data_IF_948523642600
#
_entry.id   IF_948523642600
#
_cell.length_a   1.000
_cell.length_b   1.000
_cell.length_c   1.000
_cell.angle_alpha   90.00
_cell.angle_beta   90.00
_cell.angle_gamma   90.00
#
_symmetry.space_group_name_H-M   'P 1'
#
loop_
_entity.id
_entity.type
_entity.pdbx_description
1 polymer ?
#
# COMPACT_ATOMS: atom_id res chain seq x y z
N UNK A 1 -1.11 -1.79 -15.62
CA UNK A 1 -2.27 -2.75 -15.59
C UNK A 1 -1.62 -4.31 -16.97
N UNK A 2 -0.91 -3.38 -18.34
CA UNK A 2 -0.72 -3.86 -19.07
C UNK A 2 0.16 -5.51 -18.65
N UNK A 3 1.41 -4.86 -17.93
CA UNK A 3 2.15 -6.05 -17.54
C UNK A 3 1.70 -6.74 -16.65
N UNK A 4 0.59 -6.59 -15.66
CA UNK A 4 0.24 -7.33 -14.77
C UNK A 4 -1.01 -8.16 -15.66
N UNK A 5 -1.78 -8.00 -16.29
CA UNK A 5 -2.05 -8.99 -17.18
C UNK A 5 -1.21 -9.79 -18.03
N UNK A 6 -0.34 -9.62 -18.53
CA UNK A 6 1.07 -10.47 -18.75
C UNK A 6 1.06 -11.44 -17.70
N UNK A 7 1.66 -10.99 -16.62
CA UNK A 7 2.28 -11.96 -15.60
C UNK A 7 1.18 -12.26 -15.24
N UNK A 8 -0.08 -12.45 -15.06
CA UNK A 8 -1.19 -12.66 -14.54
C UNK A 8 -1.19 -14.13 -15.37
N UNK A 9 -1.20 -13.93 -16.97
CA UNK A 9 -1.43 -14.93 -17.71
C UNK A 9 -0.15 -16.08 -17.36
N UNK A 10 0.64 -15.69 -17.61
CA UNK A 10 2.23 -16.61 -17.43
C UNK A 10 1.94 -17.37 -16.52
N UNK A 11 1.69 -16.63 -15.56
CA UNK A 11 1.06 -17.40 -14.02
C UNK A 11 0.37 -18.44 -13.76
N UNK A 12 -0.61 -18.15 -14.47
CA UNK A 12 -1.85 -19.31 -14.45
C UNK A 12 -1.69 -20.68 -15.42
N UNK A 13 -0.55 -20.08 -16.67
CA UNK A 13 -0.05 -21.51 -17.38
C UNK A 13 0.34 -22.50 -16.49
N UNK A 14 0.98 -21.99 -15.14
CA UNK A 14 1.86 -22.75 -14.03
C UNK A 14 0.95 -23.31 -13.04
N UNK A 15 -0.04 -22.47 -12.48
CA UNK A 15 -0.96 -22.42 -11.44
C UNK A 15 -2.62 -22.03 -12.14
N UNK A 16 -3.23 -23.07 -12.66
CA UNK A 16 -4.48 -22.36 -13.17
C UNK A 16 -5.43 -21.77 -12.41
N UNK A 17 -5.43 -22.30 -11.07
CA UNK A 17 -6.57 -21.86 -10.14
C UNK A 17 -6.31 -20.22 -9.97
N UNK A 18 -5.17 -19.41 -10.06
CA UNK A 18 -5.15 -18.06 -10.35
C UNK A 18 -5.62 -17.48 -11.20
N UNK A 19 -6.33 -18.02 -12.46
CA UNK A 19 -6.72 -17.32 -13.41
C UNK A 19 -8.14 -17.00 -12.83
N UNK A 20 -8.86 -17.69 -11.89
CA UNK A 20 -10.48 -17.81 -11.78
C UNK A 20 -10.83 -17.18 -10.48
N UNK A 21 -9.30 -16.88 -9.53
CA UNK A 21 -9.34 -15.98 -8.09
C UNK A 21 -8.18 -15.21 -7.98
N UNK A 22 -8.07 -14.60 -9.28
CA UNK A 22 -7.83 -13.40 -9.60
C UNK A 22 -8.24 -11.84 -9.86
N UNK A 23 -8.67 -10.84 -9.24
CA UNK A 23 -9.31 -9.95 -9.95
C UNK A 23 -8.28 -8.61 -9.89
N UNK A 24 -8.49 -8.19 -10.81
CA UNK A 24 -7.45 -6.74 -11.54
C UNK A 24 -8.77 -5.36 -11.54
N UNK A 25 -8.75 -4.31 -10.71
CA UNK A 25 -9.23 -3.05 -10.59
C UNK A 25 -8.26 -1.94 -11.25
N UNK A 26 -8.51 -1.23 -11.63
CA UNK A 26 -7.43 0.21 -12.72
C UNK A 26 -8.37 1.31 -11.96
N UNK A 27 -8.04 1.66 -10.94
CA UNK A 27 -8.49 2.96 -10.64
C UNK A 27 -7.70 3.47 -8.98
N UNK A 28 -8.15 4.54 -8.66
CA UNK A 28 -7.63 5.38 -7.37
C UNK A 28 -7.87 4.58 -6.18
N UNK A 29 -7.06 3.99 -5.90
CA UNK A 29 -6.64 3.21 -4.65
C UNK A 29 -7.10 3.87 -3.06
N UNK A 30 -7.12 5.70 -3.35
CA UNK A 30 -7.64 6.10 -2.20
C UNK A 30 -8.92 6.88 -1.71
N UNK A 31 -9.60 6.61 -3.03
CA UNK A 31 -11.27 6.83 -2.94
C UNK A 31 -11.96 5.66 -2.62
N UNK A 32 -12.94 6.28 -2.25
CA UNK A 32 -13.65 5.30 -1.65
C UNK A 32 -15.11 4.25 -2.51
N UNK A 33 -15.19 4.55 -3.74
CA UNK A 33 -15.81 3.86 -4.15
C UNK A 33 -14.67 2.85 -5.07
N UNK A 34 -13.80 3.08 -4.51
CA UNK A 34 -12.89 1.43 -5.71
C UNK A 34 -12.99 0.04 -4.50
N UNK A 35 -13.24 -0.59 -4.86
CA UNK A 35 -13.75 -2.08 -4.20
C UNK A 35 -14.55 -1.81 -3.35
N UNK A 36 -15.50 -0.86 -3.21
CA UNK A 36 -16.48 -0.51 -1.88
C UNK A 36 -17.69 -2.17 -2.01
N UNK A 37 -17.73 -2.95 -2.92
CA UNK A 37 -18.45 -4.21 -2.46
C UNK A 37 -17.49 -5.14 -1.63
N UNK A 38 -16.37 -4.57 -1.55
CA UNK A 38 -15.80 -5.36 -0.42
C UNK A 38 -15.33 -4.87 0.91
N UNK A 39 -15.91 -4.20 1.05
CA UNK A 39 -15.61 -3.23 2.28
C UNK A 39 -16.36 -4.41 3.77
N UNK A 40 -15.00 -4.29 4.70
CA UNK A 40 -15.47 -5.15 5.66
C UNK A 40 -15.18 -6.88 5.39
N UNK A 41 -14.99 -7.20 4.27
CA UNK A 41 -14.64 -8.25 4.25
C UNK A 41 -13.07 -8.88 3.71
N UNK A 42 -12.43 -7.86 3.40
CA UNK A 42 -10.70 -8.55 3.36
C UNK A 42 -10.54 -8.49 4.60
N UNK A 43 -9.20 -10.13 4.13
CA UNK A 43 -8.49 -10.30 5.28
C UNK A 43 -7.14 -9.70 5.60
N UNK A 44 -6.64 -9.27 4.50
CA UNK A 44 -5.39 -8.94 4.48
C UNK A 44 -5.15 -7.72 2.89
N UNK A 45 -4.73 -6.46 3.47
CA UNK A 45 -4.82 -5.48 2.70
C UNK A 45 -2.75 -5.30 2.95
N UNK A 46 -2.42 -5.35 1.84
CA UNK A 46 -0.91 -5.41 1.08
C UNK A 46 -0.55 -4.14 0.27
N UNK A 47 -0.13 -3.44 0.27
CA UNK A 47 0.18 -2.00 -0.53
C UNK A 47 1.43 -1.25 -0.27
N UNK A 48 2.13 -0.99 -1.04
CA UNK A 48 3.36 -0.11 -1.33
C UNK A 48 3.54 1.12 -2.08
N UNK A 49 2.69 1.85 -1.33
CA UNK A 49 1.80 3.40 -2.34
C UNK A 49 2.84 4.10 -2.34
N UNK A 50 2.69 5.36 -3.61
CA UNK A 50 3.18 6.34 -3.69
C UNK A 50 4.07 7.09 -2.27
N UNK A 51 5.22 7.26 -1.66
CA UNK A 51 5.45 8.10 -0.60
C UNK A 51 6.83 8.83 -0.20
N UNK A 52 7.31 9.08 -1.23
CA UNK A 52 8.46 9.84 -1.29
C UNK A 52 7.87 11.37 -0.71
N UNK A 53 8.66 12.09 -0.38
CA UNK A 53 8.30 13.63 -0.07
C UNK A 53 8.34 14.22 -1.03
N UNK A 54 7.73 15.25 -1.61
CA UNK A 54 7.59 16.58 -2.46
C UNK A 54 9.01 16.78 -3.01
N UNK A 55 9.85 17.53 -1.51
CA UNK A 55 11.13 18.05 -2.09
C UNK A 55 12.24 16.92 -2.32
N UNK A 56 11.76 15.59 -2.18
CA UNK A 56 13.24 14.73 -2.69
C UNK A 56 13.02 14.40 -3.85
N UNK A 57 14.64 14.45 -4.25
CA UNK A 57 15.01 13.99 -5.67
C UNK A 57 15.49 12.38 -5.29
N UNK A 58 14.39 11.39 -5.83
CA UNK A 58 15.60 10.51 -6.16
C UNK A 58 16.70 10.22 -6.30
N UNK A 59 17.64 9.35 -5.31
CA UNK A 59 19.11 9.72 -6.01
C UNK A 59 19.55 8.34 -6.81
N UNK A 60 18.97 7.73 -7.03
CA UNK A 60 18.98 6.24 -8.14
C UNK A 60 18.93 6.84 -9.28
N UNK A 61 19.30 6.35 -10.78
CA UNK A 61 18.80 7.07 -11.56
C UNK A 61 18.00 6.56 -12.43
N UNK A 62 17.88 5.21 -12.20
CA UNK A 62 16.77 4.44 -12.33
C UNK A 62 15.23 4.83 -12.16
N UNK A 63 15.44 5.34 -11.01
CA UNK A 63 14.13 5.55 -10.19
C UNK A 63 13.71 6.82 -10.58
N UNK A 64 14.75 7.82 -10.73
CA UNK A 64 14.28 9.51 -10.96
C UNK A 64 14.10 9.57 -12.41
N UNK A 65 14.59 8.54 -13.30
CA UNK A 65 14.63 9.08 -14.45
C UNK A 65 13.16 8.35 -15.50
N UNK A 66 12.94 6.92 -15.15
CA UNK A 66 12.11 6.00 -15.76
C UNK A 66 10.63 5.92 -14.85
N UNK A 67 10.28 6.07 -13.35
CA UNK A 67 8.97 6.06 -12.71
C UNK A 67 8.34 7.23 -12.40
N UNK A 68 7.42 6.82 -12.95
CA UNK A 68 6.31 8.04 -13.24
C UNK A 68 6.63 8.51 -11.70
N UNK A 69 6.20 10.27 -11.96
CA UNK A 69 5.56 10.73 -10.55
C UNK A 69 4.59 10.31 -10.10
N UNK A 70 3.70 9.70 -10.28
CA UNK A 70 2.55 9.26 -9.64
C UNK A 70 2.64 8.05 -8.78
N UNK A 71 3.89 7.27 -9.26
CA UNK A 71 3.98 6.31 -8.45
C UNK A 71 5.21 6.47 -7.28
N UNK A 72 6.05 7.36 -7.14
CA UNK A 72 6.83 7.75 -6.17
C UNK A 72 6.07 8.79 -4.93
N UNK A 73 5.65 9.83 -5.27
CA UNK A 73 5.84 11.20 -4.56
C UNK A 73 4.17 10.67 -4.11
N UNK A 74 4.15 10.84 -2.36
CA UNK A 74 2.98 10.72 -1.83
C UNK A 74 2.39 11.80 -1.80
N UNK A 75 2.44 13.08 -2.61
CA UNK A 75 1.17 13.87 -2.43
C UNK A 75 1.24 15.09 -1.20
N UNK A 76 2.56 15.14 -0.44
CA UNK A 76 2.87 15.87 0.60
C UNK A 76 4.25 16.28 0.34
N UNK A 77 4.01 17.30 1.68
CA UNK A 77 5.37 17.91 1.68
C UNK A 77 6.50 17.00 2.02
N UNK A 78 6.00 15.94 3.09
CA UNK A 78 6.71 15.01 4.03
C UNK A 78 6.32 13.35 3.22
N UNK A 79 5.53 13.25 2.24
CA UNK A 79 5.30 12.29 1.27
C UNK A 79 4.02 11.29 2.24
N UNK A 80 3.06 11.84 3.33
CA UNK A 80 2.34 11.02 4.18
C UNK A 80 1.05 11.07 3.41
N UNK A 81 0.31 11.88 2.56
CA UNK A 81 -1.08 12.18 2.27
C UNK A 81 -1.65 11.10 1.72
N UNK A 82 -1.17 10.42 0.83
CA UNK A 82 -1.61 9.15 -0.51
C UNK A 82 -1.36 7.93 0.89
N UNK A 83 -0.13 7.32 1.59
CA UNK A 83 0.05 6.29 3.05
C UNK A 83 -1.38 6.50 3.77
N UNK A 84 -1.30 8.14 4.36
CA UNK A 84 -2.52 8.04 5.22
C UNK A 84 -3.83 7.93 4.71
N UNK A 85 -4.19 8.03 3.02
CA UNK A 85 -5.85 7.62 2.47
C UNK A 85 -6.05 6.44 2.47
N UNK A 86 -5.05 5.53 2.12
CA UNK A 86 -4.84 4.12 1.93
C UNK A 86 -5.13 3.67 3.16
N UNK A 87 -4.31 4.34 4.69
CA UNK A 87 -4.52 3.24 5.55
C UNK A 87 -6.25 3.89 6.07
N UNK A 88 -6.55 4.79 5.56
CA UNK A 88 -8.33 5.28 5.65
C UNK A 88 -9.38 3.83 4.53
N UNK A 89 -8.88 4.23 3.63
CA UNK A 89 -9.13 3.18 2.68
C UNK A 89 -9.60 1.66 3.47
N UNK A 90 -8.10 1.06 3.60
CA UNK A 90 -7.69 -0.16 4.03
C UNK A 90 -8.32 -0.60 5.67
N UNK A 91 -9.33 0.72 6.77
CA UNK A 91 -9.83 0.51 7.45
C UNK A 91 -11.18 0.27 6.92
N UNK A 92 -11.70 0.92 6.09
CA UNK A 92 -12.75 0.31 5.54
C UNK A 92 -12.83 -1.21 4.66
N UNK A 93 -11.77 -1.87 4.02
CA UNK A 93 -11.82 -3.20 3.63
C UNK A 93 -11.71 -3.94 4.14
N UNK A 94 -10.78 -3.85 4.99
CA UNK A 94 -10.39 -4.91 6.36
C UNK A 94 -11.51 -5.67 7.56
N UNK A 95 -11.84 -6.69 7.17
CA UNK A 95 -12.92 -7.00 8.30
C UNK A 95 -12.28 -7.47 9.82
N UNK A 96 -13.22 -6.91 10.80
CA UNK A 96 -12.51 -6.78 11.92
C UNK A 96 -11.45 -8.16 12.24
N UNK A 97 -10.16 -8.06 12.92
CA UNK A 97 -8.98 -9.15 12.97
C UNK A 97 -7.95 -8.78 11.36
N UNK A 98 -8.52 -7.73 10.52
CA UNK A 98 -7.91 -7.84 9.32
C UNK A 98 -6.62 -7.48 9.27
N UNK A 99 -5.45 -7.96 8.51
CA UNK A 99 -4.39 -7.24 8.51
C UNK A 99 -3.88 -6.14 7.56
N UNK A 100 -3.26 -5.00 7.80
CA UNK A 100 -2.85 -3.86 6.98
C UNK A 100 -1.41 -4.58 7.40
N UNK A 101 -0.55 -4.51 5.53
CA UNK A 101 0.86 -4.28 6.10
C UNK A 101 1.16 -3.41 4.96
N UNK A 102 1.91 -2.53 5.28
CA UNK A 102 2.39 -1.13 3.99
C UNK A 102 3.93 -0.54 4.22
N UNK A 103 4.25 -0.65 2.73
CA UNK A 103 5.55 0.17 3.06
C UNK A 103 5.36 1.20 3.39
N UNK A 104 6.58 2.22 3.65
CA UNK A 104 6.51 3.41 3.91
C UNK A 104 8.22 4.17 3.82
N UNK A 105 8.10 5.42 3.69
CA UNK A 105 9.69 5.88 4.10
C UNK A 105 10.27 5.74 5.25
N UNK A 106 11.42 5.67 5.39
CA UNK A 106 12.11 5.78 7.03
C UNK A 106 11.96 6.58 8.08
N UNK A 107 11.09 8.06 7.56
CA UNK A 107 10.96 9.07 8.21
C UNK A 107 9.58 9.26 8.88
N UNK A 108 8.71 8.24 8.40
CA UNK A 108 6.96 8.50 8.16
C UNK A 108 6.58 7.43 9.59
N UNK A 109 7.36 5.96 9.79
CA UNK A 109 7.18 5.23 10.55
C UNK A 109 6.15 6.00 11.89
N UNK A 110 6.48 6.47 12.54
CA UNK A 110 5.87 6.91 14.04
C UNK A 110 4.58 7.59 13.03
N UNK A 111 4.68 8.55 12.24
CA UNK A 111 3.68 9.14 11.86
C UNK A 111 2.24 8.61 11.50
N UNK A 112 2.47 7.52 10.59
CA UNK A 112 1.28 6.50 10.05
C UNK A 112 1.20 5.64 11.08
N UNK A 113 2.30 5.64 12.07
CA UNK A 113 1.21 4.13 12.97
C UNK A 113 0.17 5.41 13.59
N UNK A 114 0.66 6.41 14.20
CA UNK A 114 -0.32 7.24 14.96
C UNK A 114 -1.44 7.69 14.33
N UNK A 115 -1.49 7.67 13.44
CA UNK A 115 -2.70 7.44 12.34
C UNK A 115 -3.66 6.66 11.82
N UNK A 116 -2.56 5.49 11.89
CA UNK A 116 -3.21 4.23 11.68
C UNK A 116 -4.51 3.55 13.38
N UNK A 117 -3.92 4.33 14.47
CA UNK A 117 -4.29 3.87 15.45
C UNK A 117 -5.31 4.81 15.80
N UNK A 118 -5.73 6.23 15.27
CA UNK A 118 -6.87 7.02 15.14
C UNK A 118 -7.73 6.60 13.92
N UNK A 119 -7.48 5.74 13.25
CA UNK A 119 -8.12 4.40 12.08
C UNK A 119 -8.99 3.52 13.03
N UNK A 120 -8.59 2.85 14.18
CA UNK A 120 -9.37 1.95 14.74
C UNK A 120 -8.38 0.81 14.22
N UNK A 121 -7.25 0.76 14.10
CA UNK A 121 -6.36 -0.13 14.01
C UNK A 121 -5.79 -0.33 15.46
N UNK A 122 -4.92 -1.16 15.60
CA UNK A 122 -4.52 -1.84 16.74
C UNK A 122 -3.20 -2.92 16.42
N UNK A 123 -2.23 -2.77 17.60
CA UNK A 123 -1.04 -3.28 17.18
C UNK A 123 -0.16 -3.36 15.83
N UNK A 124 -0.24 -1.92 15.93
CA UNK A 124 0.61 -1.20 15.15
C UNK A 124 2.25 -1.14 15.38
N UNK A 125 3.16 -1.79 14.57
CA UNK A 125 4.24 -2.37 14.40
C UNK A 125 5.19 -1.81 13.18
N UNK A 126 6.64 -1.17 13.35
CA UNK A 126 7.09 -0.43 12.49
C UNK A 126 8.12 -1.74 12.73
N UNK A 127 8.30 -2.31 11.20
CA UNK A 127 9.67 -2.92 10.66
C UNK A 127 10.84 -2.71 10.28
N UNK A 128 11.90 -3.02 10.40
CA UNK A 128 13.34 -2.78 9.49
C UNK A 128 13.13 -3.36 8.24
N UNK A 129 14.05 -2.96 7.32
CA UNK A 129 14.33 -3.71 6.20
C UNK A 129 15.57 -4.76 6.51
N UNK A 130 16.14 -5.31 5.53
CA UNK A 130 17.08 -6.52 5.90
C UNK A 130 18.24 -5.15 6.04
N UNK A 131 18.82 -3.75 5.84
CA UNK A 131 19.68 -3.08 5.83
C UNK A 131 19.58 -2.27 7.43
N UNK A 132 18.27 -2.90 8.68
CA UNK A 132 17.86 -2.27 9.64
C UNK A 132 17.44 -0.54 9.33
N UNK A 133 16.74 -0.72 8.48
CA UNK A 133 16.21 0.73 8.31
C UNK A 133 14.70 0.41 8.75
N UNK A 134 14.06 0.95 9.29
CA UNK A 134 11.55 1.28 9.31
C UNK A 134 11.47 1.48 7.76
N UNK A 135 10.87 0.35 7.43
CA UNK A 135 10.62 0.33 6.18
C UNK A 135 9.23 0.18 6.02
N UNK A 136 8.36 -0.83 6.74
CA UNK A 136 7.11 -0.84 6.58
C UNK A 136 6.50 -1.37 7.82
N UNK A 137 5.08 -1.09 8.17
CA UNK A 137 4.04 -1.14 9.21
C UNK A 137 3.50 -2.32 8.99
N UNK A 138 3.17 -2.77 10.10
CA UNK A 138 1.94 -3.76 9.66
C UNK A 138 0.57 -3.06 11.22
N UNK A 139 -0.56 -3.52 11.11
CA UNK A 139 -1.19 -3.03 11.77
C UNK A 139 -2.59 -3.72 11.87
N UNK A 140 -3.63 -3.94 13.04
CA UNK A 140 -4.91 -5.17 12.93
C UNK A 140 -6.07 -4.45 13.39
N UNK A 141 -7.06 -4.80 12.44
CA UNK A 141 -8.04 -3.87 12.60
C UNK A 141 -8.68 -4.39 13.72
N UNK A 142 -9.76 -3.46 14.54
CA UNK A 142 -10.61 -3.74 15.52
C UNK A 142 -12.01 -3.98 14.92
#
# INVERSE_FOLDING_TARGET
>A
AQWTRVNLNETAKKYPSIASNYHLEIADATQTPTLNQLDGTIDIVLTNPPYVPLADIPQQPEVRDYDPDLALYGGSADGTLIPERIIARAAKLLKNGGLLVMEHDITQGERLSAFALSYGFSNVMVHNDYTGRPRYMTAKKQ
#
